data_IF_487572019564
#
_entry.id   IF_487572019564
#
_cell.length_a   1.000
_cell.length_b   1.000
_cell.length_c   1.000
_cell.angle_alpha   90.00
_cell.angle_beta   90.00
_cell.angle_gamma   90.00
#
_symmetry.space_group_name_H-M   'P 1'
#
loop_
_entity.id
_entity.type
_entity.pdbx_description
1 polymer ?
#
# COMPACT_ATOMS: atom_id res chain seq x y z
N UNK A 1 -27.34 23.49 -10.14
CA UNK A 1 -27.03 22.15 -9.04
C UNK A 1 -27.12 21.31 -10.46
N UNK A 2 -26.25 21.59 -11.05
CA UNK A 2 -25.68 20.62 -12.39
C UNK A 2 -25.07 19.36 -12.42
N UNK A 3 -25.95 17.93 -12.71
CA UNK A 3 -25.24 16.90 -12.75
C UNK A 3 -24.12 17.05 -13.97
N UNK A 4 -22.65 16.76 -13.67
CA UNK A 4 -22.04 16.57 -14.50
C UNK A 4 -21.81 15.39 -15.41
N UNK A 5 -22.42 15.19 -16.36
CA UNK A 5 -22.37 13.86 -16.74
C UNK A 5 -20.82 13.28 -17.09
N UNK A 6 -20.59 12.24 -17.01
CA UNK A 6 -19.15 11.62 -16.63
C UNK A 6 -19.16 11.69 -18.62
N UNK A 7 -18.04 11.95 -18.81
CA UNK A 7 -17.35 12.05 -19.98
C UNK A 7 -16.14 11.23 -20.42
N UNK A 8 -16.49 10.68 -21.61
CA UNK A 8 -15.59 9.63 -21.96
C UNK A 8 -13.88 9.45 -22.02
N UNK A 9 -13.21 10.32 -21.30
CA UNK A 9 -11.69 10.02 -20.90
C UNK A 9 -11.08 9.46 -19.88
N UNK A 10 -10.44 8.41 -19.53
CA UNK A 10 -10.16 7.79 -18.66
C UNK A 10 -9.79 8.75 -17.49
N UNK A 11 -10.47 9.22 -16.29
CA UNK A 11 -10.06 9.59 -15.32
C UNK A 11 -8.47 9.53 -14.81
N UNK A 12 -7.79 10.30 -14.78
CA UNK A 12 -7.03 10.66 -13.84
C UNK A 12 -6.82 10.85 -12.29
N UNK A 13 -6.48 10.05 -11.74
CA UNK A 13 -6.81 10.08 -10.22
C UNK A 13 -6.47 11.15 -9.67
N UNK A 14 -5.73 12.51 -10.03
CA UNK A 14 -5.57 13.82 -9.74
C UNK A 14 -6.42 14.51 -10.15
N UNK A 15 -7.17 13.87 -10.97
CA UNK A 15 -8.54 14.93 -11.01
C UNK A 15 -9.80 14.70 -9.93
N UNK A 16 -9.94 13.38 -9.16
CA UNK A 16 -10.55 13.12 -8.28
C UNK A 16 -10.66 13.09 -7.27
N UNK A 17 -9.44 13.87 -6.71
CA UNK A 17 -8.82 13.93 -5.35
C UNK A 17 -8.36 15.20 -5.83
N UNK A 18 -9.01 16.35 -4.59
CA UNK A 18 -8.11 17.72 -4.85
C UNK A 18 -7.22 17.47 -3.62
N UNK A 19 -5.79 18.04 -4.36
CA UNK A 19 -4.48 18.02 -3.02
C UNK A 19 -5.04 18.14 -2.08
N UNK A 20 -5.87 19.93 -1.64
CA UNK A 20 -6.42 20.22 -0.45
C UNK A 20 -6.55 19.23 0.34
N UNK A 21 -7.38 18.03 -0.13
CA UNK A 21 -8.15 16.90 0.66
C UNK A 21 -7.26 16.20 1.18
N UNK A 22 -5.96 15.82 0.57
CA UNK A 22 -4.97 14.98 0.97
C UNK A 22 -4.25 15.78 2.24
N UNK A 23 -3.99 17.23 1.51
CA UNK A 23 -2.97 18.16 2.62
C UNK A 23 -3.64 18.53 3.57
N UNK A 24 -4.87 18.77 3.90
CA UNK A 24 -5.58 19.10 4.62
C UNK A 24 -6.43 18.17 5.96
N UNK A 25 -6.76 17.02 5.26
CA UNK A 25 -7.94 16.35 5.85
C UNK A 25 -7.66 14.56 5.96
N UNK A 26 -6.18 14.17 5.39
CA UNK A 26 -6.12 12.93 5.47
C UNK A 26 -5.41 12.99 7.27
N UNK A 27 -4.22 13.81 7.05
CA UNK A 27 -3.49 13.97 8.10
C UNK A 27 -4.64 13.75 9.79
N UNK A 28 -5.68 14.93 9.57
CA UNK A 28 -6.57 14.66 10.51
C UNK A 28 -7.67 13.37 11.04
N UNK A 29 -7.38 12.19 10.47
CA UNK A 29 -7.99 11.05 10.38
C UNK A 29 -7.40 9.81 11.34
N UNK A 30 -8.17 9.36 11.65
CA UNK A 30 -7.70 8.29 13.14
C UNK A 30 -7.15 7.12 12.89
N UNK A 31 -7.21 6.97 11.24
CA UNK A 31 -6.40 5.77 10.62
C UNK A 31 -5.24 5.82 10.25
N UNK A 32 -5.04 7.18 9.76
CA UNK A 32 -3.60 7.98 9.86
C UNK A 32 -2.69 8.45 10.82
N UNK A 33 -3.13 8.17 12.37
CA UNK A 33 -2.69 8.24 13.44
C UNK A 33 -1.84 6.90 13.84
N UNK A 34 -0.63 6.25 12.77
CA UNK A 34 -0.46 4.93 12.87
C UNK A 34 1.14 5.18 12.42
N UNK A 35 1.86 6.16 12.89
CA UNK A 35 3.32 6.29 12.34
C UNK A 35 4.03 5.27 12.75
N UNK A 36 3.75 5.38 14.32
CA UNK A 36 4.92 4.42 14.96
C UNK A 36 4.53 2.48 14.52
N UNK A 37 2.84 2.44 14.15
CA UNK A 37 3.06 0.83 13.88
C UNK A 37 3.06 0.88 12.66
N UNK A 38 3.52 2.21 11.63
CA UNK A 38 3.52 2.12 9.66
C UNK A 38 5.29 2.04 10.01
N UNK A 39 6.03 2.79 10.77
CA UNK A 39 8.10 2.94 10.93
C UNK A 39 8.23 1.56 11.57
N UNK A 40 7.01 1.04 12.51
CA UNK A 40 7.57 -0.74 12.72
C UNK A 40 7.58 -1.63 11.27
N UNK A 41 6.63 -1.87 10.95
CA UNK A 41 6.13 -2.44 10.04
C UNK A 41 7.44 -1.74 8.67
N UNK A 42 7.53 -0.39 8.50
CA UNK A 42 8.84 -0.77 7.16
C UNK A 42 9.97 -0.67 7.58
N UNK A 43 10.63 -0.60 8.85
CA UNK A 43 11.17 -1.41 9.42
C UNK A 43 11.90 -2.97 9.47
N UNK A 44 10.67 -3.22 9.32
CA UNK A 44 10.43 -5.29 9.09
C UNK A 44 10.60 -5.55 8.03
N UNK A 45 9.91 -4.81 6.87
CA UNK A 45 9.94 -4.73 5.43
C UNK A 45 11.27 -4.56 4.91
N UNK A 46 12.00 -3.84 5.19
CA UNK A 46 13.19 -3.38 4.92
C UNK A 46 14.34 -4.99 5.49
N UNK A 47 13.79 -5.26 7.05
CA UNK A 47 14.89 -6.50 7.13
C UNK A 47 15.10 -7.43 6.29
N UNK A 48 13.41 -7.54 6.35
CA UNK A 48 12.90 -9.21 4.82
C UNK A 48 13.81 -8.52 3.94
N UNK A 49 13.54 -7.73 3.22
CA UNK A 49 14.39 -7.37 1.77
C UNK A 49 15.74 -7.37 1.92
N UNK A 50 16.50 -7.15 2.97
CA UNK A 50 17.80 -7.38 3.13
C UNK A 50 18.43 -8.75 3.32
N UNK A 51 17.33 -9.32 3.93
CA UNK A 51 18.02 -11.27 3.96
C UNK A 51 17.51 -11.58 2.31
N UNK A 52 16.12 -11.58 1.53
CA UNK A 52 15.93 -12.08 0.73
C UNK A 52 15.74 -11.41 -0.98
N UNK A 53 15.82 -10.33 -0.41
CA UNK A 53 15.65 -9.48 -1.83
C UNK A 53 16.92 -9.88 -3.40
N UNK A 54 17.63 -10.28 -2.84
CA UNK A 54 18.67 -10.40 -3.55
C UNK A 54 18.09 -12.37 -4.59
N UNK A 55 16.99 -13.18 -3.91
CA UNK A 55 16.86 -14.17 -3.97
C UNK A 55 15.43 -13.62 -5.16
N UNK A 56 14.54 -13.14 -4.58
CA UNK A 56 13.38 -12.67 -4.99
C UNK A 56 13.25 -12.62 -6.52
N UNK A 57 14.31 -11.92 -7.05
CA UNK A 57 14.20 -11.86 -8.60
C UNK A 57 14.79 -13.68 -9.05
N UNK A 58 14.51 -14.47 -8.83
CA UNK A 58 15.30 -15.94 -8.82
C UNK A 58 13.90 -17.08 -8.45
N UNK A 59 13.13 -16.51 -7.59
CA UNK A 59 11.94 -17.32 -7.39
C UNK A 59 10.85 -17.09 -8.73
N UNK A 60 9.89 -18.25 -8.40
CA UNK A 60 9.10 -18.82 -9.56
C UNK A 60 7.75 -18.48 -8.66
N UNK A 61 6.80 -18.07 -9.66
CA UNK A 61 5.62 -17.73 -8.76
C UNK A 61 4.90 -18.06 -7.79
N UNK A 62 4.79 -19.66 -7.46
CA UNK A 62 4.70 -19.80 -6.46
C UNK A 62 5.49 -20.12 -5.35
N UNK A 63 6.67 -20.13 -5.17
CA UNK A 63 7.94 -19.56 -4.06
C UNK A 63 7.43 -18.15 -3.91
N UNK A 64 7.69 -17.32 -5.04
CA UNK A 64 7.77 -16.02 -4.75
C UNK A 64 6.46 -15.36 -3.65
N UNK A 65 4.94 -16.00 -4.02
CA UNK A 65 3.85 -15.84 -3.16
C UNK A 65 4.07 -16.62 -1.77
N UNK A 66 4.55 -17.41 -1.72
CA UNK A 66 4.60 -18.31 -0.32
C UNK A 66 5.86 -17.61 0.27
N UNK A 67 7.00 -17.58 -0.07
CA UNK A 67 8.17 -16.56 0.47
C UNK A 67 8.59 -15.53 0.62
N UNK A 68 7.78 -14.70 -0.22
CA UNK A 68 7.74 -13.26 -0.01
C UNK A 68 7.08 -12.34 -0.01
N UNK A 69 5.37 -12.40 -0.72
CA UNK A 69 4.60 -11.86 -0.64
C UNK A 69 3.80 -12.52 0.12
N UNK A 70 3.98 -13.40 1.10
CA UNK A 70 2.46 -13.50 2.17
C UNK A 70 3.41 -13.02 3.21
N UNK A 71 4.81 -13.15 3.48
CA UNK A 71 5.52 -12.54 4.41
C UNK A 71 5.06 -11.40 4.74
N UNK A 72 5.56 -10.20 3.51
CA UNK A 72 5.12 -9.11 3.23
C UNK A 72 3.73 -8.58 3.81
N UNK A 73 2.71 -10.00 3.40
CA UNK A 73 1.38 -9.27 3.83
C UNK A 73 1.03 -9.54 5.16
N UNK A 74 1.41 -10.20 5.63
CA UNK A 74 1.81 -10.62 7.40
C UNK A 74 2.17 -9.44 8.12
N UNK A 75 3.58 -8.96 7.48
CA UNK A 75 4.09 -7.54 8.43
C UNK A 75 3.13 -6.30 8.12
N UNK A 76 2.56 -6.15 6.89
CA UNK A 76 0.83 -5.24 6.95
C UNK A 76 -0.48 -5.70 7.73
N UNK A 77 -0.42 -6.83 7.94
CA UNK A 77 -1.84 -6.84 8.99
C UNK A 77 -2.56 -7.71 8.13
N UNK A 78 -2.22 -7.98 6.61
CA UNK A 78 -3.14 -8.40 5.83
C UNK A 78 -2.95 -10.26 4.88
N UNK A 79 -2.04 -10.78 5.98
CA UNK A 79 -1.83 -12.37 5.67
C UNK A 79 -2.85 -13.22 6.48
N UNK A 80 -4.15 -12.97 7.24
CA UNK A 80 -4.84 -13.43 7.11
C UNK A 80 -6.13 -13.51 6.39
N UNK A 81 -6.21 -13.03 5.32
CA UNK A 81 -7.58 -13.62 4.07
C UNK A 81 -7.62 -14.67 4.41
N UNK A 82 -8.12 -15.88 4.77
CA UNK A 82 -8.59 -17.09 4.87
C UNK A 82 -10.12 -17.23 4.71
#
# INVERSE_FOLDING_TARGET
>A
MSQATLGATPYRNSDLFSGYYLDERVDDLDAWDCDQEAQAALEELQHLWELEGELVASYKEDELLDSWIDEVLDVLGFGSLS
#
